data_IF_941939162929
#
_entry.id   IF_941939162929
#
_cell.length_a   1.000
_cell.length_b   1.000
_cell.length_c   1.000
_cell.angle_alpha   90.00
_cell.angle_beta   90.00
_cell.angle_gamma   90.00
#
_symmetry.space_group_name_H-M   'P 1'
#
loop_
_entity.id
_entity.type
_entity.pdbx_description
1 polymer ?
#
# COMPACT_ATOMS: atom_id res chain seq x y z
N UNK A 1 -29.72 -11.46 -26.50
CA UNK A 1 -29.00 -9.76 -25.82
C UNK A 1 -28.72 -10.67 -24.79
N UNK A 2 -27.10 -10.41 -24.77
CA UNK A 2 -25.92 -11.10 -24.39
C UNK A 2 -25.74 -9.99 -23.05
N UNK A 3 -25.49 -10.47 -22.01
CA UNK A 3 -24.88 -9.63 -21.11
C UNK A 3 -23.53 -9.67 -20.85
N UNK A 4 -22.78 -8.20 -20.81
CA UNK A 4 -21.30 -7.38 -20.56
C UNK A 4 -20.12 -7.98 -19.64
N UNK A 5 -19.76 -9.31 -19.98
CA UNK A 5 -18.71 -9.60 -19.51
C UNK A 5 -18.95 -10.10 -17.79
N UNK A 6 -18.16 -11.23 -17.33
CA UNK A 6 -17.40 -11.34 -16.10
C UNK A 6 -15.91 -10.67 -16.74
N UNK A 7 -15.43 -10.22 -15.78
CA UNK A 7 -14.14 -9.76 -15.50
C UNK A 7 -12.88 -10.77 -15.48
N UNK A 8 -12.50 -11.57 -16.29
CA UNK A 8 -11.44 -13.10 -16.20
C UNK A 8 -10.62 -11.91 -15.76
N UNK A 9 -10.52 -12.35 -14.35
CA UNK A 9 -8.99 -12.02 -13.89
C UNK A 9 -9.10 -12.74 -12.82
N UNK A 10 -7.74 -13.80 -12.84
CA UNK A 10 -7.94 -14.43 -11.34
C UNK A 10 -7.32 -13.75 -10.53
N UNK A 11 -8.12 -12.73 -10.06
CA UNK A 11 -7.14 -11.96 -8.73
C UNK A 11 -7.48 -13.07 -7.61
N UNK A 12 -5.83 -13.57 -6.93
CA UNK A 12 -5.79 -13.70 -6.04
C UNK A 12 -6.46 -12.54 -4.67
N UNK A 13 -7.39 -13.42 -4.21
CA UNK A 13 -8.24 -12.18 -2.93
C UNK A 13 -7.30 -11.63 -2.68
N UNK A 14 -6.79 -10.64 -2.51
CA UNK A 14 -6.10 -9.76 -1.31
C UNK A 14 -6.43 -10.08 0.04
N UNK A 15 -5.35 -11.08 0.98
CA UNK A 15 -5.78 -11.44 1.83
C UNK A 15 -6.33 -10.90 3.18
N UNK A 16 -6.60 -9.25 2.83
CA UNK A 16 -6.98 -8.14 3.90
C UNK A 16 -7.40 -7.15 3.12
N UNK A 17 -8.39 -6.33 3.22
CA UNK A 17 -8.72 -5.05 2.65
C UNK A 17 -9.36 -4.22 3.62
N UNK A 18 -9.00 -2.93 3.43
CA UNK A 18 -9.77 -1.92 3.92
C UNK A 18 -10.00 -0.71 3.59
N UNK A 19 -10.99 0.50 3.60
CA UNK A 19 -11.63 1.26 2.97
C UNK A 19 -11.73 2.12 4.29
N UNK A 20 -11.51 3.31 4.14
CA UNK A 20 -11.33 4.69 4.99
C UNK A 20 -11.53 5.72 4.47
N UNK A 21 -12.25 6.55 4.93
CA UNK A 21 -11.96 8.07 4.59
C UNK A 21 -10.62 8.52 4.09
N UNK A 22 -10.45 9.21 2.75
CA UNK A 22 -9.39 9.83 2.57
C UNK A 22 -8.58 11.00 3.67
N UNK A 23 -8.35 10.56 4.75
CA UNK A 23 -8.13 11.88 5.85
C UNK A 23 -6.56 11.08 6.43
N UNK A 24 -6.16 11.94 6.99
CA UNK A 24 -4.69 11.48 7.52
C UNK A 24 -5.11 11.15 9.05
N UNK A 25 -6.69 11.21 9.87
CA UNK A 25 -6.44 10.24 11.11
C UNK A 25 -6.82 8.71 10.91
N UNK A 26 -6.86 8.54 9.61
CA UNK A 26 -6.96 6.71 9.66
C UNK A 26 -5.70 6.33 9.21
N UNK A 27 -4.27 7.06 8.84
CA UNK A 27 -2.86 6.64 8.39
C UNK A 27 -2.88 5.74 9.81
N UNK A 28 -2.71 5.77 11.03
CA UNK A 28 -2.73 5.03 12.55
C UNK A 28 -3.21 3.53 12.20
N UNK A 29 -4.02 3.48 11.46
CA UNK A 29 -4.85 2.32 11.38
C UNK A 29 -4.52 1.41 10.41
N UNK A 30 -4.18 2.46 9.07
CA UNK A 30 -3.64 1.41 8.02
C UNK A 30 -1.62 1.06 8.89
N UNK A 31 -0.77 1.72 9.43
CA UNK A 31 0.23 1.35 10.27
C UNK A 31 -0.53 0.32 11.44
N UNK A 32 -1.06 0.29 12.09
CA UNK A 32 -1.47 -1.02 12.85
C UNK A 32 -1.97 -2.38 12.38
N UNK A 33 -2.89 -1.98 11.13
CA UNK A 33 -3.16 -3.17 10.41
C UNK A 33 -1.80 -3.45 9.91
N UNK A 34 -0.97 -2.78 9.46
CA UNK A 34 0.63 -3.79 8.78
C UNK A 34 1.37 -4.09 9.28
N UNK A 35 1.16 -3.57 10.82
CA UNK A 35 2.34 -4.30 11.92
C UNK A 35 1.76 -5.38 12.78
N UNK A 36 0.26 -5.89 12.59
CA UNK A 36 -0.31 -6.83 13.16
C UNK A 36 -0.16 -8.09 11.91
N UNK A 37 -0.15 -7.36 10.55
CA UNK A 37 -0.24 -8.73 9.70
C UNK A 37 1.54 -9.24 9.02
N UNK A 38 2.27 -8.01 8.79
CA UNK A 38 3.52 -8.72 8.72
C UNK A 38 3.96 -9.29 10.47
N UNK A 39 3.56 -9.36 11.69
CA UNK A 39 3.96 -9.90 12.73
C UNK A 39 3.48 -11.32 12.91
N UNK A 40 2.28 -11.68 11.99
CA UNK A 40 2.07 -12.51 11.83
C UNK A 40 2.51 -13.65 10.69
N UNK A 41 3.20 -12.95 9.80
CA UNK A 41 4.26 -13.68 8.90
C UNK A 41 5.63 -13.25 9.11
N UNK A 42 6.17 -13.65 10.59
CA UNK A 42 7.30 -13.68 11.17
C UNK A 42 8.58 -12.51 10.69
N UNK A 43 8.04 -11.47 10.24
CA UNK A 43 9.13 -10.20 10.35
C UNK A 43 9.94 -9.88 11.20
N UNK A 44 10.52 -9.11 11.15
CA UNK A 44 11.43 -9.06 12.40
C UNK A 44 10.80 -7.48 12.96
N UNK A 45 11.35 -7.05 14.26
CA UNK A 45 10.62 -5.72 14.67
C UNK A 45 11.42 -4.54 14.13
N UNK A 46 12.45 -4.54 13.53
CA UNK A 46 13.26 -3.49 12.46
C UNK A 46 11.73 -3.79 11.10
N UNK A 47 11.70 -4.71 10.79
CA UNK A 47 11.19 -4.77 9.69
C UNK A 47 10.02 -4.34 9.12
N UNK A 48 9.07 -4.80 10.71
CA UNK A 48 7.88 -3.85 11.37
C UNK A 48 7.78 -2.77 11.47
N UNK A 49 8.94 -2.28 11.54
CA UNK A 49 8.85 0.01 12.36
C UNK A 49 9.22 0.47 10.62
N UNK A 50 9.78 -0.15 9.47
CA UNK A 50 10.28 0.00 8.38
C UNK A 50 9.03 0.36 7.79
N UNK A 51 8.10 -1.16 7.57
CA UNK A 51 6.90 -1.13 7.09
C UNK A 51 6.21 -0.12 7.55
N UNK A 52 6.01 0.30 8.56
CA UNK A 52 5.27 1.06 9.48
C UNK A 52 5.26 3.05 9.01
N UNK A 53 6.99 2.48 8.76
CA UNK A 53 7.28 4.26 8.35
C UNK A 53 7.02 4.41 6.95
N UNK A 54 7.20 3.23 5.77
CA UNK A 54 6.71 3.09 4.28
C UNK A 54 5.26 3.40 4.17
N UNK A 55 4.31 2.86 5.38
CA UNK A 55 3.22 2.92 4.96
C UNK A 55 2.84 4.19 5.15
N UNK A 56 3.07 4.71 6.19
CA UNK A 56 2.88 6.44 6.66
C UNK A 56 3.40 7.53 5.53
N UNK A 57 4.44 7.28 4.51
CA UNK A 57 4.96 7.97 3.62
C UNK A 57 4.13 7.66 2.29
N UNK A 58 3.77 6.32 2.35
CA UNK A 58 2.87 5.89 1.49
C UNK A 58 1.22 6.77 0.62
N UNK A 59 0.97 6.53 2.67
CA UNK A 59 -0.05 7.36 3.07
C UNK A 59 -0.01 8.88 2.50
N UNK A 60 1.13 9.57 3.00
CA UNK A 60 1.52 11.00 2.82
C UNK A 60 1.64 11.35 1.05
N UNK A 61 2.05 10.35 0.49
CA UNK A 61 2.02 10.28 -0.92
C UNK A 61 0.27 10.76 -2.05
N UNK A 62 -0.45 9.33 -1.38
CA UNK A 62 -1.61 9.10 -1.71
C UNK A 62 -2.34 10.39 -1.71
N UNK A 63 -2.38 10.66 -0.08
CA UNK A 63 -3.65 11.96 0.63
C UNK A 63 -4.36 13.21 -0.52
N UNK A 64 -3.02 13.51 -0.87
CA UNK A 64 -3.10 15.12 -1.49
C UNK A 64 -3.75 14.75 -2.95
N UNK A 65 -3.50 13.62 -3.76
CA UNK A 65 -4.14 13.14 -4.96
C UNK A 65 -5.68 12.81 -4.93
N UNK A 66 -6.38 12.83 -3.42
CA UNK A 66 -7.45 12.53 -2.96
C UNK A 66 -8.63 13.02 -3.75
N UNK A 67 -9.26 12.84 -4.64
CA UNK A 67 -11.05 13.57 -4.81
C UNK A 67 -11.33 14.05 -3.62
N UNK A 68 -12.17 15.08 -4.04
CA UNK A 68 -13.08 15.85 -2.49
C UNK A 68 -13.83 14.73 -2.19
N UNK A 69 -13.73 14.51 -1.05
CA UNK A 69 -15.15 13.48 -0.46
C UNK A 69 -15.11 12.20 -1.21
N UNK A 70 -13.42 11.66 -1.15
CA UNK A 70 -13.19 10.30 -1.33
C UNK A 70 -13.00 9.22 -0.44
N UNK A 71 -12.52 7.82 -0.36
CA UNK A 71 -11.96 6.87 0.28
C UNK A 71 -10.26 6.31 -0.03
N UNK A 72 -9.88 6.13 0.82
CA UNK A 72 -8.94 5.61 1.11
C UNK A 72 -8.70 3.85 0.92
N UNK A 73 -8.06 3.41 0.16
CA UNK A 73 -8.20 2.28 0.57
C UNK A 73 -6.54 1.79 0.61
N UNK A 74 -6.54 0.56 1.48
CA UNK A 74 -5.42 -0.30 1.65
C UNK A 74 -5.20 -2.11 1.39
N UNK A 75 -4.75 -2.47 0.62
CA UNK A 75 -4.97 -3.81 0.14
C UNK A 75 -3.92 -4.52 0.37
N UNK A 76 -3.72 -5.64 1.12
CA UNK A 76 -2.60 -6.43 1.55
C UNK A 76 -2.85 -7.91 0.83
N UNK A 77 -1.43 -8.26 0.38
CA UNK A 77 -1.58 -9.44 -0.02
C UNK A 77 -0.13 -10.17 0.87
N UNK A 78 -0.63 -11.46 1.13
CA UNK A 78 0.05 -11.97 2.12
C UNK A 78 0.57 -13.07 1.74
N UNK A 79 2.20 -13.50 1.91
CA UNK A 79 2.82 -14.97 1.43
C UNK A 79 3.94 -15.16 2.32
N UNK A 80 4.14 -16.84 2.48
CA UNK A 80 5.68 -16.88 3.74
C UNK A 80 6.60 -15.81 3.55
N UNK A 81 6.93 -15.16 4.48
CA UNK A 81 8.11 -13.86 4.41
C UNK A 81 8.17 -13.08 3.08
N UNK A 82 6.72 -12.61 3.11
CA UNK A 82 6.56 -11.55 1.96
C UNK A 82 4.98 -10.79 2.08
N UNK A 83 5.24 -9.44 2.46
CA UNK A 83 4.14 -8.78 2.40
C UNK A 83 3.97 -7.37 1.23
N UNK A 84 3.02 -7.66 0.04
CA UNK A 84 2.42 -6.41 -0.73
C UNK A 84 1.28 -5.58 0.12
N UNK A 85 1.82 -4.31 0.01
CA UNK A 85 0.70 -3.41 0.53
C UNK A 85 0.34 -2.34 -0.53
N UNK A 86 -0.68 -2.28 -1.02
CA UNK A 86 -1.32 -1.18 -1.86
C UNK A 86 -2.42 -0.22 -1.69
N UNK A 87 -1.56 0.85 -1.00
CA UNK A 87 -2.14 2.08 -1.09
C UNK A 87 -2.83 2.85 -2.18
N UNK A 88 -4.09 3.41 -1.94
CA UNK A 88 -4.71 4.61 -2.97
C UNK A 88 -5.75 5.01 -2.75
N UNK A 89 -6.02 5.83 -3.75
CA UNK A 89 -7.22 6.64 -3.51
C UNK A 89 -7.82 7.11 -5.16
N UNK A 90 -9.01 6.91 -5.20
CA UNK A 90 -9.97 7.93 -6.37
C UNK A 90 -9.36 9.24 -6.58
N UNK A 91 -8.35 9.62 -8.06
CA UNK A 91 -7.57 10.82 -8.23
C UNK A 91 -8.20 10.85 -9.78
N UNK A 92 -9.43 11.71 -10.26
CA UNK A 92 -9.56 12.24 -11.27
C UNK A 92 -9.04 12.97 -12.24
N UNK A 93 -8.01 13.68 -11.56
CA UNK A 93 -6.47 14.27 -12.44
C UNK A 93 -5.66 13.99 -11.32
N UNK A 94 -4.62 13.00 -11.55
CA UNK A 94 -4.06 12.57 -10.78
C UNK A 94 -2.28 13.18 -11.54
N UNK A 95 -1.72 13.85 -10.56
CA UNK A 95 -0.45 14.28 -11.34
C UNK A 95 0.81 13.03 -11.36
N UNK A 96 1.78 13.25 -12.61
CA UNK A 96 3.04 12.47 -12.22
C UNK A 96 3.27 12.46 -11.08
N UNK A 97 4.07 11.23 -10.62
CA UNK A 97 4.33 10.92 -9.34
C UNK A 97 5.60 11.48 -9.17
N UNK A 98 5.80 12.72 -8.15
CA UNK A 98 6.88 13.17 -7.72
C UNK A 98 8.38 12.00 -7.17
N UNK A 99 8.55 11.53 -8.23
CA UNK A 99 9.86 11.07 -7.40
C UNK A 99 11.21 11.80 -7.10
N UNK A 100 10.64 12.71 -6.74
CA UNK A 100 12.20 13.82 -6.53
C UNK A 100 11.86 13.96 -4.84
N UNK A 101 10.39 14.03 -4.46
CA UNK A 101 10.06 14.13 -2.89
C UNK A 101 10.62 13.29 -1.88
N UNK A 102 10.61 14.11 -0.65
CA UNK A 102 11.21 13.57 0.56
C UNK A 102 10.60 12.01 0.86
N UNK A 103 9.23 12.09 0.98
CA UNK A 103 8.70 10.90 0.63
C UNK A 103 8.86 9.75 0.13
N UNK A 104 9.14 10.04 -1.29
CA UNK A 104 9.34 9.16 -2.20
C UNK A 104 10.75 8.62 -1.89
N UNK A 105 11.95 9.95 -1.54
CA UNK A 105 13.02 8.88 -1.25
C UNK A 105 13.17 8.19 0.21
N UNK A 106 12.72 8.42 1.29
CA UNK A 106 12.35 7.99 2.41
C UNK A 106 11.70 6.55 1.80
N UNK A 107 10.83 6.30 1.88
CA UNK A 107 9.70 5.08 1.53
C UNK A 107 10.85 4.14 0.34
N UNK A 108 11.99 4.53 -0.68
CA UNK A 108 12.46 4.09 -1.20
C UNK A 108 13.94 3.25 -0.40
N UNK A 109 13.94 3.82 0.08
CA UNK A 109 14.84 3.39 1.40
C UNK A 109 14.55 2.11 1.96
N UNK A 110 13.36 2.37 2.34
CA UNK A 110 12.56 1.36 4.02
C UNK A 110 11.70 -0.06 2.93
N UNK A 111 11.53 0.30 1.78
CA UNK A 111 11.12 -0.64 0.72
C UNK A 111 11.13 -0.91 -0.25
N UNK A 112 11.31 -1.98 -1.34
CA UNK A 112 10.35 -1.91 -2.85
C UNK A 112 9.28 -1.27 -3.13
N UNK A 113 9.21 -0.01 -3.86
CA UNK A 113 8.19 0.68 -4.06
C UNK A 113 7.40 0.92 -5.18
N UNK A 114 6.81 0.69 -6.16
CA UNK A 114 6.30 1.57 -7.36
C UNK A 114 4.91 2.27 -7.21
N UNK A 115 4.56 3.59 -7.82
CA UNK A 115 3.41 4.47 -7.96
C UNK A 115 3.08 3.90 -9.38
N UNK A 116 1.76 3.97 -9.30
CA UNK A 116 0.71 3.95 -10.31
C UNK A 116 -0.72 4.43 -10.68
N UNK A 117 -0.51 4.80 -11.81
CA UNK A 117 -1.47 5.99 -11.84
C UNK A 117 -2.35 5.56 -13.14
N UNK A 118 -3.67 5.23 -12.95
CA UNK A 118 -4.47 3.97 -13.88
C UNK A 118 -5.91 4.28 -13.48
N UNK A 119 -6.55 4.24 -14.39
CA UNK A 119 -8.21 4.28 -14.22
C UNK A 119 -8.95 5.15 -12.96
N UNK A 120 -8.14 6.44 -13.41
CA UNK A 120 -8.56 7.37 -12.11
C UNK A 120 -8.30 6.89 -11.13
N UNK A 121 -7.29 6.19 -10.48
CA UNK A 121 -6.92 6.40 -9.15
C UNK A 121 -5.26 6.52 -9.26
N UNK A 122 -4.73 6.72 -8.09
CA UNK A 122 -3.42 7.29 -7.73
C UNK A 122 -3.43 5.61 -6.76
N UNK A 123 -2.12 5.10 -6.89
CA UNK A 123 -1.64 3.84 -5.83
C UNK A 123 -0.18 3.80 -5.63
N UNK A 124 -0.12 3.70 -5.02
CA UNK A 124 1.55 3.61 -4.15
C UNK A 124 1.50 1.68 -3.78
N UNK A 125 2.57 1.23 -4.21
CA UNK A 125 2.60 -0.31 -3.76
C UNK A 125 3.97 -0.61 -3.22
N UNK A 126 3.83 -1.34 -2.43
CA UNK A 126 5.19 -1.55 -1.37
C UNK A 126 5.04 -2.92 -0.93
N UNK A 127 6.41 -3.70 -1.72
CA UNK A 127 7.10 -5.30 -1.02
C UNK A 127 7.69 -4.73 -0.40
N UNK A 128 7.70 -5.78 0.67
CA UNK A 128 8.94 -5.97 1.90
C UNK A 128 8.65 -7.80 1.80
N UNK A 129 9.74 -8.32 1.79
CA UNK A 129 10.65 -9.66 2.05
C UNK A 129 10.95 -9.82 3.46
N UNK A 130 10.44 -10.65 4.19
CA UNK A 130 11.20 -10.38 5.55
C UNK A 130 13.03 -10.93 5.36
N UNK A 131 13.49 -11.21 6.21
CA UNK A 131 14.99 -10.95 6.11
C UNK A 131 15.14 -12.77 7.10
N UNK A 132 15.09 -13.55 6.68
CA UNK A 132 15.10 -15.00 7.37
C UNK A 132 16.28 -14.50 8.34
N UNK A 133 15.78 -15.29 9.62
CA UNK A 133 16.57 -15.26 11.32
C UNK A 133 17.37 -16.50 10.61
N UNK A 134 18.37 -16.01 10.31
CA UNK A 134 19.61 -17.57 10.59
C UNK A 134 20.39 -17.41 8.68
N UNK A 135 21.05 -16.63 8.48
CA UNK A 135 21.93 -17.21 7.49
C UNK A 135 23.34 -16.56 7.71
N UNK A 136 23.87 -17.03 8.78
CA UNK A 136 25.56 -16.80 8.85
C UNK A 136 26.26 -18.18 10.06
#
# INVERSE_FOLDING_TARGET
>A
MSLPGHPTGQENPADVDIRVPADGAYVAVLRTLTAGLAARLDFTIEDIEDLRIAVGEACAMVLPEADEVSDMTGSFRLAPGRLVVQIGVDATQPAPPDYDSFAWQVLTTLADATVATQDGRFVVTLVSTSTPLGGS
#
